data_IF_324942631589
#
_entry.id   IF_324942631589
#
_cell.length_a   1.000
_cell.length_b   1.000
_cell.length_c   1.000
_cell.angle_alpha   90.00
_cell.angle_beta   90.00
_cell.angle_gamma   90.00
#
_symmetry.space_group_name_H-M   'P 1'
#
loop_
_entity.id
_entity.type
_entity.pdbx_description
1 polymer ?
#
# COMPACT_ATOMS: atom_id res chain seq x y z
N UNK A 1 -22.35 7.24 -0.84
CA UNK A 1 -22.65 6.18 -1.73
C UNK A 1 -22.81 6.67 -3.04
N UNK A 2 -22.13 5.93 -3.99
CA UNK A 2 -22.53 6.65 -5.24
C UNK A 2 -23.47 6.44 -5.66
N UNK A 3 -24.72 5.92 -5.80
CA UNK A 3 -26.23 5.67 -5.75
C UNK A 3 -26.65 7.22 -5.53
N UNK A 4 -26.02 7.88 -4.61
CA UNK A 4 -26.76 9.33 -4.77
C UNK A 4 -26.66 10.50 -5.56
N UNK A 5 -25.29 9.36 -6.08
CA UNK A 5 -24.61 10.79 -7.19
C UNK A 5 -26.01 11.19 -8.94
N UNK A 6 -26.31 11.92 -9.61
CA UNK A 6 -27.01 12.52 -10.23
C UNK A 6 -25.89 12.93 -11.55
N UNK A 7 -25.01 13.12 -11.83
CA UNK A 7 -24.33 13.04 -12.32
C UNK A 7 -23.78 12.37 -13.89
N UNK A 8 -23.30 12.12 -14.50
CA UNK A 8 -22.63 11.60 -15.60
C UNK A 8 -21.77 10.61 -14.86
N UNK A 9 -20.51 11.95 -14.74
CA UNK A 9 -19.11 11.22 -14.00
C UNK A 9 -19.59 11.44 -12.14
N UNK A 10 -18.48 10.67 -11.57
CA UNK A 10 -18.72 10.76 -9.86
C UNK A 10 -17.32 11.23 -9.47
N UNK A 11 -16.95 12.23 -9.11
CA UNK A 11 -15.68 12.30 -8.29
C UNK A 11 -15.75 11.91 -6.78
N UNK A 12 -15.13 10.92 -5.84
CA UNK A 12 -15.07 10.57 -5.01
C UNK A 12 -13.60 11.04 -4.32
N UNK A 13 -13.86 11.56 -2.46
CA UNK A 13 -12.43 12.08 -2.23
C UNK A 13 -13.30 11.46 -0.76
N UNK A 14 -11.85 11.13 -0.19
CA UNK A 14 -12.08 10.47 1.43
C UNK A 14 -12.08 12.08 2.19
N UNK A 15 -12.97 11.96 3.78
CA UNK A 15 -13.11 13.10 4.59
C UNK A 15 -11.52 14.21 4.57
N UNK A 16 -10.65 13.36 4.62
CA UNK A 16 -9.13 14.09 5.56
C UNK A 16 -8.26 13.81 3.97
N UNK A 17 -8.92 14.15 2.67
CA UNK A 17 -8.36 14.13 1.14
C UNK A 17 -7.83 15.74 1.23
N UNK A 18 -6.87 15.91 0.51
CA UNK A 18 -6.34 17.14 0.31
C UNK A 18 -6.30 17.33 -1.32
N UNK A 19 -7.38 18.50 -1.73
CA UNK A 19 -6.80 18.96 -3.22
C UNK A 19 -6.47 20.63 -3.03
N UNK A 20 -4.91 20.34 -3.19
CA UNK A 20 -4.33 21.86 -3.47
C UNK A 20 -4.98 22.90 -4.44
N UNK A 21 -4.62 23.80 -4.54
CA UNK A 21 -5.08 25.22 -5.63
C UNK A 21 -4.81 24.88 -6.63
N UNK A 22 -3.50 24.69 -7.25
CA UNK A 22 -3.18 23.98 -8.42
C UNK A 22 -3.74 22.78 -9.08
N UNK A 23 -4.22 21.96 -8.42
CA UNK A 23 -4.69 20.49 -8.70
C UNK A 23 -6.10 20.95 -8.84
N UNK A 24 -6.71 21.90 -8.19
CA UNK A 24 -8.33 22.21 -8.41
C UNK A 24 -8.24 22.54 -10.04
N UNK A 25 -7.41 23.34 -10.19
CA UNK A 25 -7.48 24.59 -11.36
C UNK A 25 -7.82 23.29 -12.71
N UNK A 26 -6.23 22.15 -12.38
CA UNK A 26 -6.07 21.57 -13.26
C UNK A 26 -7.38 20.25 -13.53
N UNK A 27 -7.73 19.82 -12.24
CA UNK A 27 -9.42 19.23 -11.95
C UNK A 27 -10.78 19.91 -12.71
N UNK A 28 -10.60 21.37 -12.65
CA UNK A 28 -11.31 22.12 -13.75
C UNK A 28 -11.35 22.03 -14.68
N UNK A 29 -10.01 21.48 -15.59
CA UNK A 29 -10.00 21.53 -16.80
C UNK A 29 -10.29 20.64 -17.11
N UNK A 30 -9.69 19.60 -16.70
CA UNK A 30 -10.05 18.01 -16.80
C UNK A 30 -11.53 17.76 -17.15
N UNK A 31 -12.71 18.37 -16.16
CA UNK A 31 -14.18 18.47 -16.43
C UNK A 31 -14.80 18.82 -17.81
N UNK A 32 -13.99 19.64 -18.24
CA UNK A 32 -14.36 20.48 -19.44
C UNK A 32 -13.70 19.61 -20.83
N UNK A 33 -13.27 18.11 -20.94
CA UNK A 33 -12.70 17.28 -21.52
C UNK A 33 -12.83 15.83 -21.43
N UNK A 34 -13.55 15.79 -20.16
CA UNK A 34 -14.51 14.77 -20.09
C UNK A 34 -15.69 14.00 -21.19
N UNK A 35 -15.49 12.88 -21.77
CA UNK A 35 -16.62 12.57 -22.88
C UNK A 35 -16.89 11.04 -22.51
N UNK A 36 -18.00 11.40 -22.54
CA UNK A 36 -19.02 9.76 -22.78
C UNK A 36 -18.21 8.35 -22.98
N UNK A 37 -17.35 8.85 -23.65
CA UNK A 37 -16.56 7.58 -23.86
C UNK A 37 -15.33 6.97 -22.44
N UNK A 38 -15.39 8.09 -21.65
CA UNK A 38 -14.27 7.69 -20.76
C UNK A 38 -15.02 7.21 -19.63
N UNK A 39 -14.54 6.18 -19.22
CA UNK A 39 -15.00 5.20 -18.10
C UNK A 39 -14.45 5.22 -16.38
N UNK A 40 -12.90 5.80 -16.68
CA UNK A 40 -12.46 6.13 -15.49
C UNK A 40 -11.39 6.96 -15.82
N UNK A 41 -11.19 7.81 -13.89
CA UNK A 41 -9.82 8.56 -14.38
C UNK A 41 -9.16 8.25 -13.07
N UNK A 42 -7.48 7.78 -13.67
CA UNK A 42 -6.98 7.43 -12.26
C UNK A 42 -6.02 8.86 -11.81
N UNK A 43 -5.86 8.81 -10.45
CA UNK A 43 -4.87 10.04 -10.23
C UNK A 43 -3.62 9.92 -8.97
N UNK A 44 -2.63 10.64 -9.29
CA UNK A 44 -1.84 9.92 -8.00
C UNK A 44 -2.42 10.22 -6.67
N UNK A 45 -2.27 8.96 -5.95
CA UNK A 45 -2.39 9.48 -4.38
C UNK A 45 -1.16 9.69 -3.76
N UNK A 46 -0.89 10.58 -2.97
CA UNK A 46 0.01 10.41 -1.78
C UNK A 46 -0.51 10.65 -0.51
N UNK A 47 -0.27 9.50 0.28
CA UNK A 47 -0.13 8.86 1.38
C UNK A 47 0.61 8.56 2.61
N UNK A 48 0.50 9.30 3.59
CA UNK A 48 2.14 8.86 4.70
C UNK A 48 2.99 10.27 4.59
N UNK A 49 3.32 11.04 5.53
CA UNK A 49 4.68 11.94 5.56
C UNK A 49 5.61 11.45 5.82
N UNK A 50 6.70 11.12 5.35
CA UNK A 50 8.35 11.29 5.96
C UNK A 50 8.85 11.89 6.73
N UNK A 51 9.91 11.92 7.47
CA UNK A 51 10.12 13.04 8.33
C UNK A 51 10.54 14.29 7.49
N UNK A 52 10.95 14.04 6.05
CA UNK A 52 11.66 15.08 5.25
C UNK A 52 10.64 15.37 4.67
N UNK A 53 9.33 15.70 4.69
CA UNK A 53 7.63 16.00 4.20
C UNK A 53 7.75 15.45 2.65
N UNK A 54 8.50 14.43 2.60
CA UNK A 54 7.79 13.57 1.72
C UNK A 54 6.69 12.53 1.60
N UNK A 55 6.29 12.51 0.88
CA UNK A 55 5.08 11.42 0.73
C UNK A 55 6.03 9.84 1.24
N UNK A 56 5.51 8.54 1.80
CA UNK A 56 5.88 7.57 2.08
C UNK A 56 5.20 6.60 1.42
N UNK A 57 3.90 6.49 0.32
CA UNK A 57 3.05 5.69 -0.32
C UNK A 57 2.36 6.81 -1.40
N UNK A 58 3.04 6.28 -2.32
CA UNK A 58 2.75 7.29 -3.92
C UNK A 58 1.81 5.77 -4.60
N UNK A 59 0.91 6.22 -4.55
CA UNK A 59 0.19 4.89 -6.10
C UNK A 59 -1.39 5.81 -6.72
N UNK A 60 -2.10 5.01 -7.53
CA UNK A 60 -2.55 5.94 -8.19
C UNK A 60 -4.06 5.36 -7.77
N UNK A 61 -5.25 6.41 -7.91
CA UNK A 61 -6.06 5.78 -7.64
C UNK A 61 -7.28 6.50 -8.46
N UNK A 62 -8.41 5.40 -8.37
CA UNK A 62 -9.76 5.94 -9.28
C UNK A 62 -10.51 6.77 -8.91
N UNK A 63 -10.39 7.74 -8.90
CA UNK A 63 -10.72 9.29 -8.64
C UNK A 63 -12.39 9.74 -9.38
N UNK A 64 -12.05 9.42 -10.31
CA UNK A 64 -13.74 10.03 -11.18
C UNK A 64 -13.87 8.53 -11.49
N UNK A 65 -15.09 8.43 -11.88
CA UNK A 65 -15.63 7.04 -12.64
C UNK A 65 -17.07 7.65 -13.40
N UNK A 66 -17.19 7.43 -14.33
CA UNK A 66 -18.49 7.12 -14.82
C UNK A 66 -19.67 6.31 -14.22
N UNK A 67 -21.05 7.46 -14.17
CA UNK A 67 -21.84 6.50 -13.39
C UNK A 67 -22.37 5.36 -13.86
N UNK A 68 -22.78 4.85 -14.81
CA UNK A 68 -23.14 4.09 -15.47
C UNK A 68 -22.18 3.13 -15.81
N UNK A 69 -21.26 3.21 -15.51
CA UNK A 69 -20.25 1.80 -15.68
C UNK A 69 -20.16 0.94 -14.84
N UNK A 70 -20.97 1.33 -13.80
CA UNK A 70 -21.12 0.40 -12.60
C UNK A 70 -20.55 0.02 -11.86
N UNK A 71 -19.13 0.44 -11.39
CA UNK A 71 -18.07 0.28 -10.90
C UNK A 71 -18.18 0.20 -9.45
N UNK A 72 -17.89 -0.46 -8.47
CA UNK A 72 -18.79 -0.65 -6.94
C UNK A 72 -17.12 -0.98 -5.86
N UNK A 73 -17.17 -0.18 -4.91
CA UNK A 73 -16.41 -0.19 -3.92
C UNK A 73 -15.92 -2.02 -3.65
N UNK A 74 -14.77 -2.77 -3.20
CA UNK A 74 -14.54 -3.94 -2.88
C UNK A 74 -13.53 -4.04 -1.84
N UNK A 75 -13.60 -4.60 -1.04
CA UNK A 75 -12.62 -4.46 0.39
C UNK A 75 -13.34 -4.75 1.64
N UNK A 76 -12.86 -5.22 2.53
CA UNK A 76 -13.56 -5.44 4.21
C UNK A 76 -13.59 -4.18 4.88
N UNK A 77 -12.14 -3.35 4.54
CA UNK A 77 -12.02 -2.50 5.34
C UNK A 77 -11.37 -1.20 4.10
N UNK A 78 -10.19 -2.05 4.02
CA UNK A 78 -9.37 -0.84 2.82
C UNK A 78 -9.99 -0.68 1.18
N UNK A 79 -11.04 -0.31 1.27
CA UNK A 79 -11.71 -0.64 -0.07
C UNK A 79 -11.38 0.43 -1.17
N UNK A 80 -11.23 -1.00 -2.49
CA UNK A 80 -11.23 -0.16 -3.97
C UNK A 80 -11.95 -0.55 -4.77
N UNK A 81 -11.88 0.31 -5.81
CA UNK A 81 -12.76 0.27 -6.98
C UNK A 81 -11.84 -0.27 -8.29
N UNK A 82 -12.25 -1.39 -8.90
CA UNK A 82 -11.43 -1.90 -10.02
C UNK A 82 -12.20 -1.63 -11.09
N UNK A 83 -11.48 -0.52 -11.88
CA UNK A 83 -11.81 -0.11 -12.86
C UNK A 83 -11.28 -0.63 -14.24
N UNK A 84 -12.00 -0.18 -15.29
CA UNK A 84 -11.59 -0.83 -16.41
C UNK A 84 -12.38 -0.13 -17.67
N UNK A 85 -12.37 -0.40 -18.84
CA UNK A 85 -12.46 0.23 -20.16
C UNK A 85 -11.42 1.35 -20.68
N UNK A 86 -11.92 2.52 -20.73
CA UNK A 86 -11.05 3.66 -21.17
C UNK A 86 -10.62 4.52 -20.19
N UNK A 87 -9.56 4.08 -19.79
CA UNK A 87 -9.23 4.60 -18.26
C UNK A 87 -8.08 5.59 -18.97
N UNK A 88 -8.59 6.77 -18.63
CA UNK A 88 -7.30 8.29 -18.60
C UNK A 88 -6.15 8.08 -17.07
N UNK A 89 -5.22 8.73 -17.39
CA UNK A 89 -4.31 8.94 -16.40
C UNK A 89 -4.01 10.47 -16.25
N UNK A 90 -4.35 11.11 -15.50
CA UNK A 90 -4.40 12.48 -15.53
C UNK A 90 -2.79 12.91 -14.43
N UNK A 91 -2.51 13.67 -14.28
CA UNK A 91 -1.17 14.55 -13.26
C UNK A 91 -2.24 15.26 -12.47
N UNK A 92 -2.71 14.96 -11.30
CA UNK A 92 -3.86 15.57 -10.78
C UNK A 92 -3.43 15.12 -9.26
N UNK A 93 -2.66 15.85 -8.64
CA UNK A 93 -2.52 15.22 -6.87
C UNK A 93 -3.40 15.18 -5.90
N UNK A 94 -3.77 14.02 -5.43
CA UNK A 94 -4.70 13.90 -3.94
C UNK A 94 -3.56 13.55 -3.02
N UNK A 95 -3.72 14.55 -2.02
CA UNK A 95 -2.86 14.61 -0.37
C UNK A 95 -3.86 13.68 0.88
N UNK A 96 -3.55 12.54 0.87
CA UNK A 96 -4.74 12.01 2.22
C UNK A 96 -3.78 12.60 3.54
N UNK A 97 -4.26 13.68 4.15
CA UNK A 97 -3.58 14.39 5.61
C UNK A 97 -4.66 13.35 6.29
N UNK A 98 -3.49 12.61 7.24
CA UNK A 98 -3.79 11.63 8.49
C UNK A 98 -3.74 12.77 9.69
N UNK A 99 -4.66 13.77 9.58
CA UNK A 99 -4.41 14.89 10.93
C UNK A 99 -4.13 13.72 12.23
N UNK A 100 -4.20 14.51 12.85
CA UNK A 100 -3.85 14.28 14.82
C UNK A 100 -5.17 13.30 15.54
N UNK A 101 -5.18 12.21 14.51
CA UNK A 101 -6.07 11.09 14.74
C UNK A 101 -5.39 9.86 15.31
N UNK A 102 -6.41 9.60 16.79
CA UNK A 102 -5.15 8.07 17.43
C UNK A 102 -5.40 7.51 17.02
N UNK A 103 -4.47 6.59 16.98
CA UNK A 103 -4.42 5.05 16.33
C UNK A 103 -5.81 4.12 16.07
N UNK A 104 -6.57 4.00 15.15
CA UNK A 104 -7.70 3.40 15.23
C UNK A 104 -7.92 2.05 16.58
N UNK A 105 -7.48 1.94 17.16
CA UNK A 105 -7.28 0.59 18.27
C UNK A 105 -7.42 -0.61 17.14
N UNK A 106 -8.79 -1.45 18.10
CA UNK A 106 -8.52 -2.68 17.08
C UNK A 106 -9.95 -2.96 16.11
N UNK A 107 -10.06 -1.50 16.09
CA UNK A 107 -11.39 -1.55 15.00
C UNK A 107 -11.25 -2.36 13.51
N UNK A 108 -10.38 -2.01 13.09
CA UNK A 108 -10.12 -2.85 11.86
C UNK A 108 -9.95 -4.05 11.72
N UNK A 109 -9.20 -4.76 12.90
CA UNK A 109 -9.13 -6.30 13.06
C UNK A 109 -10.93 -6.47 13.39
N UNK A 110 -11.20 -5.97 14.68
CA UNK A 110 -12.74 -6.39 14.69
C UNK A 110 -13.44 -6.90 13.59
N UNK A 111 -13.63 -5.48 12.41
CA UNK A 111 -14.51 -5.92 11.38
C UNK A 111 -13.79 -7.35 10.70
N UNK A 112 -12.37 -7.52 10.40
CA UNK A 112 -11.96 -8.32 9.53
C UNK A 112 -12.06 -9.48 9.94
N UNK A 113 -12.40 -10.12 11.78
CA UNK A 113 -12.69 -11.30 12.47
C UNK A 113 -14.26 -11.53 12.39
N UNK A 114 -15.08 -10.38 12.78
CA UNK A 114 -16.34 -10.46 12.27
C UNK A 114 -17.32 -10.49 10.78
N UNK A 115 -16.28 -10.09 9.83
CA UNK A 115 -16.26 -11.11 8.37
C UNK A 115 -15.95 -12.28 8.14
N UNK A 116 -14.69 -12.96 8.49
CA UNK A 116 -13.91 -14.57 9.53
C UNK A 116 -15.58 -15.33 9.71
N UNK A 117 -15.82 -14.75 10.84
CA UNK A 117 -16.91 -15.75 11.53
C UNK A 117 -18.13 -15.66 10.47
N UNK A 118 -18.34 -15.02 9.83
CA UNK A 118 -19.79 -14.78 9.06
C UNK A 118 -19.50 -16.07 8.00
N UNK A 119 -18.08 -16.65 7.97
CA UNK A 119 -17.71 -17.27 6.70
C UNK A 119 -17.55 -17.11 5.52
N UNK A 120 -17.30 -15.41 5.31
CA UNK A 120 -17.01 -14.70 4.01
C UNK A 120 -14.95 -15.45 4.29
N UNK A 121 -14.95 -15.13 2.89
CA UNK A 121 -13.11 -15.33 2.53
C UNK A 121 -13.08 -13.85 2.33
N UNK A 122 -11.52 -13.98 3.17
CA UNK A 122 -10.61 -12.93 2.18
C UNK A 122 -10.23 -12.57 1.07
N UNK A 123 -9.93 -11.68 0.27
CA UNK A 123 -9.17 -11.67 -1.09
C UNK A 123 -7.77 -11.50 -0.32
N UNK A 124 -6.92 -11.51 -1.37
CA UNK A 124 -5.37 -11.73 -1.25
C UNK A 124 -5.44 -9.59 -0.49
N UNK A 125 -5.72 -9.32 -1.13
CA UNK A 125 -5.86 -7.86 -0.80
C UNK A 125 -6.11 -7.50 1.12
N UNK A 126 -7.30 -7.67 1.29
CA UNK A 126 -8.18 -8.22 2.66
C UNK A 126 -6.91 -8.60 3.50
N UNK A 127 -6.01 -10.03 3.28
CA UNK A 127 -5.33 -10.96 4.02
C UNK A 127 -4.14 -9.83 3.79
N UNK A 128 -3.38 -9.08 3.07
CA UNK A 128 -2.65 -8.65 3.22
C UNK A 128 -2.30 -7.18 4.53
N UNK A 129 -3.70 -6.50 4.20
CA UNK A 129 -3.84 -5.07 5.09
C UNK A 129 -4.26 -5.94 6.59
N UNK A 130 -5.34 -7.32 6.49
CA UNK A 130 -5.20 -7.52 8.00
C UNK A 130 -4.22 -8.48 8.60
N UNK A 131 -3.05 -8.65 7.84
CA UNK A 131 -1.57 -8.81 8.23
C UNK A 131 -0.99 -7.15 8.85
N UNK A 132 -1.18 -6.48 8.13
CA UNK A 132 -0.72 -5.15 8.62
C UNK A 132 -1.75 -4.25 9.71
N UNK A 133 -2.66 -4.60 9.91
CA UNK A 133 -3.39 -4.47 10.92
C UNK A 133 -2.67 -5.32 11.93
N UNK A 134 -2.33 -6.34 12.17
CA UNK A 134 -2.23 -6.82 13.29
C UNK A 134 -0.73 -6.43 13.77
N UNK A 135 -0.03 -6.06 12.87
CA UNK A 135 1.85 -5.31 13.14
C UNK A 135 1.43 -4.14 13.93
N UNK A 136 0.69 -3.30 13.23
CA UNK A 136 0.01 -2.18 13.45
C UNK A 136 -0.28 -2.22 15.19
N UNK A 137 -0.96 -3.26 15.37
CA UNK A 137 -1.57 -3.61 16.70
C UNK A 137 -0.53 -3.70 17.23
N UNK A 138 0.36 -4.63 17.15
CA UNK A 138 1.99 -4.92 17.93
C UNK A 138 2.16 -6.13 18.27
N UNK A 139 1.33 -6.82 17.32
CA UNK A 139 1.84 -8.14 17.83
C UNK A 139 2.15 -9.26 16.60
N UNK A 140 3.63 -8.98 16.82
CA UNK A 140 4.39 -9.73 15.58
C UNK A 140 4.34 -11.32 15.43
N UNK A 141 3.77 -11.86 16.49
CA UNK A 141 3.22 -13.01 16.14
C UNK A 141 2.04 -13.42 15.40
N UNK A 142 1.13 -12.74 15.68
CA UNK A 142 -0.45 -12.56 14.51
C UNK A 142 -0.04 -11.97 13.14
N UNK A 143 0.88 -10.80 13.15
CA UNK A 143 1.44 -10.26 11.96
C UNK A 143 2.02 -11.59 11.56
N UNK A 144 3.19 -12.07 11.32
CA UNK A 144 4.12 -13.06 10.93
C UNK A 144 3.13 -14.07 10.14
N UNK A 145 1.76 -14.88 11.09
CA UNK A 145 1.40 -15.82 10.46
C UNK A 145 -0.10 -15.09 9.30
N UNK A 146 -0.41 -13.97 9.82
CA UNK A 146 -1.13 -13.99 8.89
C UNK A 146 -0.35 -13.38 7.28
N UNK A 147 0.98 -12.79 7.61
CA UNK A 147 1.73 -12.44 6.34
C UNK A 147 1.99 -13.61 5.73
N UNK A 148 2.35 -14.90 6.28
CA UNK A 148 2.62 -15.67 5.71
C UNK A 148 1.19 -16.78 4.82
N UNK A 149 0.18 -16.39 5.45
CA UNK A 149 -1.04 -16.62 4.76
C UNK A 149 -1.80 -16.07 3.94
N UNK A 150 -0.65 -14.55 3.77
CA UNK A 150 -1.44 -13.92 2.46
C UNK A 150 -0.15 -14.31 1.41
N UNK A 151 1.20 -14.45 1.69
CA UNK A 151 2.03 -15.19 0.78
C UNK A 151 1.61 -16.54 0.29
N UNK A 152 0.74 -17.50 0.58
CA UNK A 152 0.79 -18.36 0.64
C UNK A 152 -0.52 -18.65 -0.92
N UNK A 153 -1.17 -17.48 -1.03
CA UNK A 153 -2.36 -16.75 -1.71
C UNK A 153 -1.64 -16.64 -3.03
N UNK A 154 -2.30 -16.79 -4.25
CA UNK A 154 -1.83 -17.50 -5.51
C UNK A 154 -1.64 -15.24 -6.38
N UNK A 155 -3.12 -15.10 -5.71
CA UNK A 155 -2.99 -13.85 -6.77
C UNK A 155 -3.21 -12.35 -5.97
N UNK A 156 -1.97 -12.53 -5.12
CA UNK A 156 -1.56 -11.08 -4.32
C UNK A 156 -1.00 -10.27 -4.83
N UNK A 157 -0.94 -8.71 -5.21
CA UNK A 157 -0.37 -7.62 -5.84
C UNK A 157 1.09 -7.74 -5.36
N UNK A 158 1.74 -7.72 -6.29
CA UNK A 158 3.54 -7.75 -6.54
C UNK A 158 3.99 -7.20 -5.34
N UNK A 159 3.45 -5.51 -5.37
CA UNK A 159 4.17 -4.82 -4.57
C UNK A 159 3.90 -5.24 -2.96
N UNK A 160 2.42 -5.17 -2.51
CA UNK A 160 1.89 -6.11 -1.21
C UNK A 160 2.56 -7.17 -1.40
N UNK A 161 3.26 -8.33 -2.17
CA UNK A 161 3.97 -9.12 -1.85
C UNK A 161 5.38 -9.33 -1.21
N UNK A 162 5.96 -8.00 -2.13
CA UNK A 162 7.42 -7.59 -1.57
C UNK A 162 7.63 -6.89 -0.44
N UNK A 163 6.12 -5.86 -0.42
CA UNK A 163 6.66 -5.43 1.16
C UNK A 163 6.23 -6.37 2.23
N UNK A 164 4.95 -7.56 2.02
CA UNK A 164 4.67 -8.53 3.10
C UNK A 164 5.94 -9.53 3.63
N UNK A 165 6.83 -9.78 2.49
CA UNK A 165 7.98 -10.67 2.91
C UNK A 165 8.76 -9.52 3.65
N UNK A 166 8.81 -8.51 3.41
CA UNK A 166 10.02 -7.30 4.40
C UNK A 166 9.18 -7.20 6.02
N UNK A 167 8.27 -7.01 5.71
CA UNK A 167 7.27 -6.43 7.00
C UNK A 167 7.14 -8.00 7.98
N UNK A 168 7.39 -9.45 7.18
CA UNK A 168 6.88 -10.36 7.92
C UNK A 168 8.58 -10.69 8.24
N UNK A 169 9.50 -10.45 7.92
CA UNK A 169 11.18 -10.35 8.57
C UNK A 169 11.13 -9.17 9.42
N UNK A 170 10.54 -8.15 9.50
CA UNK A 170 10.34 -7.45 10.68
C UNK A 170 9.89 -8.12 12.04
N UNK A 171 8.27 -8.86 12.02
CA UNK A 171 8.16 -9.75 12.94
C UNK A 171 8.78 -10.62 13.07
N UNK A 172 9.57 -11.59 12.52
CA UNK A 172 10.61 -12.45 12.33
C UNK A 172 11.89 -12.44 13.44
N UNK A 173 11.96 -10.82 12.72
CA UNK A 173 13.47 -10.56 14.16
C UNK A 173 13.02 -10.52 15.53
N UNK A 174 11.34 -9.52 15.54
CA UNK A 174 10.80 -9.06 16.91
C UNK A 174 11.18 -10.36 17.67
N UNK A 175 10.55 -11.53 16.96
CA UNK A 175 10.33 -12.78 17.77
C UNK A 175 11.60 -13.35 17.79
N UNK A 176 12.78 -12.90 17.62
CA UNK A 176 13.80 -13.58 17.93
C UNK A 176 14.37 -15.03 16.67
N UNK A 177 13.66 -14.61 15.31
CA UNK A 177 13.52 -15.84 14.47
C UNK A 177 14.56 -15.42 13.52
N UNK A 178 15.32 -15.02 13.81
CA UNK A 178 16.36 -14.35 12.76
C UNK A 178 17.26 -15.33 11.74
N UNK A 179 17.23 -16.85 11.41
CA UNK A 179 16.84 -17.50 10.15
C UNK A 179 16.24 -16.83 9.25
N UNK A 180 15.04 -17.29 9.89
CA UNK A 180 13.88 -17.44 9.17
C UNK A 180 13.38 -15.95 8.29
N UNK A 181 13.86 -14.54 9.24
CA UNK A 181 13.92 -13.07 8.98
C UNK A 181 14.58 -12.94 7.92
N UNK A 182 15.94 -13.51 7.65
CA UNK A 182 16.48 -13.58 6.32
C UNK A 182 16.03 -14.33 5.50
N UNK A 183 15.34 -15.46 5.05
CA UNK A 183 14.61 -15.80 3.93
C UNK A 183 13.93 -15.37 3.90
N UNK A 184 12.93 -14.44 4.23
CA UNK A 184 12.13 -13.80 4.17
C UNK A 184 12.38 -12.75 3.35
N UNK A 185 13.79 -11.80 3.68
CA UNK A 185 13.92 -10.80 3.11
C UNK A 185 14.53 -11.24 1.41
N UNK A 186 15.19 -12.37 1.62
CA UNK A 186 15.86 -13.01 0.35
C UNK A 186 14.85 -13.08 -0.65
N UNK A 187 13.48 -14.34 -0.35
CA UNK A 187 12.52 -14.25 -0.66
C UNK A 187 11.78 -12.86 -1.65
N UNK A 188 11.75 -11.54 -0.51
CA UNK A 188 11.24 -10.69 -1.76
C UNK A 188 11.83 -10.09 -2.95
N UNK A 189 13.48 -10.59 -2.77
CA UNK A 189 14.41 -9.86 -3.87
C UNK A 189 14.49 -10.85 -5.15
N UNK A 190 13.65 -11.87 -4.97
CA UNK A 190 12.87 -13.26 -5.86
C UNK A 190 12.12 -12.50 -7.04
N UNK A 191 11.11 -11.41 -6.95
CA UNK A 191 10.04 -10.94 -7.17
C UNK A 191 10.18 -9.84 -7.93
N UNK A 192 11.29 -8.99 -8.14
CA UNK A 192 10.93 -8.02 -8.69
C UNK A 192 12.61 -7.27 -8.54
N UNK A 193 12.76 -6.17 -8.69
CA UNK A 193 14.00 -5.04 -8.76
C UNK A 193 14.20 -5.26 -6.96
N UNK A 194 15.42 -5.25 -6.20
CA UNK A 194 15.69 -5.13 -5.00
C UNK A 194 15.26 -4.09 -4.80
N UNK A 195 14.57 -4.11 -3.04
CA UNK A 195 13.98 -2.83 -2.29
C UNK A 195 15.44 -2.20 -1.51
N UNK A 196 15.30 -0.82 -0.92
CA UNK A 196 16.15 -0.67 -0.51
C UNK A 196 16.18 -1.24 0.99
N UNK A 197 14.80 -1.17 1.52
CA UNK A 197 14.61 -1.51 2.55
C UNK A 197 14.96 -3.12 2.87
N UNK A 198 14.45 -4.10 1.94
CA UNK A 198 14.98 -5.51 1.72
C UNK A 198 16.57 -5.35 2.16
N UNK A 199 17.09 -4.54 1.72
CA UNK A 199 18.38 -4.72 1.75
C UNK A 199 19.39 -3.69 2.65
N UNK A 200 18.60 -2.91 3.34
CA UNK A 200 18.96 -2.21 4.48
C UNK A 200 18.61 -3.68 5.68
N UNK A 201 17.63 -4.27 6.39
CA UNK A 201 17.21 -5.14 6.67
C UNK A 201 18.16 -6.25 6.90
N UNK A 202 18.62 -6.61 5.69
CA UNK A 202 19.75 -7.49 5.51
C UNK A 202 21.28 -7.13 6.16
N UNK A 203 21.09 -5.83 6.17
CA UNK A 203 22.38 -5.17 6.51
C UNK A 203 22.18 -5.50 7.75
N UNK A 204 21.51 -4.64 8.85
CA UNK A 204 21.14 -4.78 9.99
C UNK A 204 21.15 -6.44 10.78
N UNK A 205 20.63 -7.33 10.05
CA UNK A 205 20.98 -8.53 10.74
C UNK A 205 22.27 -9.36 10.52
N UNK A 206 22.98 -8.99 9.39
CA UNK A 206 24.75 -8.86 9.65
C UNK A 206 25.62 -8.05 10.66
N UNK A 207 24.91 -6.79 10.68
CA UNK A 207 25.60 -6.12 12.53
C UNK A 207 24.91 -6.32 13.48
N UNK A 208 23.91 -6.95 13.38
CA UNK A 208 23.27 -7.95 14.73
C UNK A 208 24.34 -9.10 14.76
N UNK A 209 24.68 -9.58 14.14
CA UNK A 209 26.03 -10.99 13.70
C UNK A 209 27.22 -10.50 13.93
N UNK A 210 27.60 -9.50 13.95
CA UNK A 210 28.73 -8.97 13.95
C UNK A 210 29.56 -9.41 12.41
N UNK A 211 28.71 -9.47 11.45
CA UNK A 211 29.55 -9.68 10.09
C UNK A 211 29.37 -8.82 9.13
N UNK A 212 30.64 -7.72 9.09
CA UNK A 212 30.35 -6.10 9.48
C UNK A 212 30.69 -5.95 7.62
N UNK A 213 31.48 -7.14 7.39
CA UNK A 213 32.21 -7.21 5.96
C UNK A 213 30.45 -7.82 4.91
N UNK A 214 29.85 -8.58 5.00
CA UNK A 214 28.54 -9.18 4.69
C UNK A 214 27.43 -7.55 4.95
N UNK A 215 27.15 -7.43 6.22
CA UNK A 215 26.76 -6.08 6.08
C UNK A 215 27.17 -4.78 5.51
N UNK A 216 28.01 -4.57 5.13
CA UNK A 216 28.81 -3.35 4.08
C UNK A 216 28.11 -3.29 2.91
N UNK A 217 28.51 -5.13 2.06
CA UNK A 217 27.95 -5.36 1.10
C UNK A 217 26.42 -5.09 1.05
N UNK A 218 25.40 -5.19 1.89
CA UNK A 218 23.77 -5.18 2.01
C UNK A 218 24.07 -3.76 1.62
N UNK A 219 24.54 -3.04 2.60
CA UNK A 219 24.50 -1.32 2.68
C UNK A 219 24.64 -0.65 1.61
N UNK A 220 25.93 -1.51 0.67
CA UNK A 220 26.28 -0.64 -0.62
C UNK A 220 25.13 -1.25 -1.40
N UNK A 221 24.90 -2.01 -1.46
CA UNK A 221 23.89 -2.29 -2.37
C UNK A 221 22.49 -1.81 -2.36
N UNK A 222 21.80 -1.45 -1.34
CA UNK A 222 20.54 -0.67 -0.89
C UNK A 222 21.28 1.21 -1.87
N UNK A 223 22.11 1.41 -1.48
CA UNK A 223 22.64 3.03 -2.31
C UNK A 223 22.03 2.57 -3.78
N UNK A 224 22.44 1.70 -4.24
CA UNK A 224 22.41 1.29 -6.10
C UNK A 224 20.59 1.22 -6.23
N UNK A 225 19.68 0.81 -5.04
CA UNK A 225 18.10 1.37 -5.30
C UNK A 225 17.88 2.77 -5.90
N UNK A 226 16.67 2.02 -6.77
CA UNK A 226 15.78 3.39 -6.70
C UNK A 226 14.59 3.17 -6.35
N UNK A 227 13.64 4.54 -6.04
CA UNK A 227 12.55 3.71 -6.02
C UNK A 227 11.25 3.43 -7.46
N UNK A 228 10.41 2.24 -6.65
CA UNK A 228 9.96 1.49 -7.62
C UNK A 228 9.18 2.83 -8.74
N UNK A 229 8.91 2.48 -9.83
CA UNK A 229 8.39 2.98 -10.41
C UNK A 229 6.67 3.66 -10.76
N UNK A 230 6.06 2.24 -10.34
CA UNK A 230 4.60 1.99 -10.44
C UNK A 230 3.93 2.00 -9.33
N UNK A 231 4.66 3.06 -8.02
CA UNK A 231 4.33 3.18 -6.91
C UNK A 231 4.41 1.91 -6.10
N UNK A 232 4.03 1.63 -4.67
CA UNK A 232 4.64 0.39 -3.85
C UNK A 232 4.73 1.63 -2.22
N UNK A 233 4.97 0.64 -1.53
CA UNK A 233 5.42 1.07 -0.14
C UNK A 233 7.10 1.42 0.05
N UNK A 234 7.45 2.37 0.19
CA UNK A 234 8.55 2.75 0.35
C UNK A 234 8.81 3.62 1.72
N UNK A 235 9.80 3.73 2.01
CA UNK A 235 10.64 4.32 2.97
C UNK A 235 11.94 5.60 2.47
N UNK A 236 11.21 6.56 2.16
CA UNK A 236 11.81 7.32 1.07
C UNK A 236 13.51 7.98 1.52
N UNK A 237 13.32 8.01 3.16
CA UNK A 237 15.11 8.41 3.47
C UNK A 237 16.16 7.08 3.18
N UNK A 238 15.88 6.13 2.62
CA UNK A 238 16.58 4.87 1.95
C UNK A 238 16.95 5.22 0.72
N UNK A 239 16.57 6.10 0.06
CA UNK A 239 16.43 6.28 -1.66
C UNK A 239 17.36 7.66 -1.88
#
# INVERSE_FOLDING_TARGET
SLDRATKPFILWLDADDVVERSEKEKLMALKNRLTADVDAVMMPYHTGIGQDGRPTLIYERERIVRRDAGFVFSGVVHEAMRVSGNVLHEDIVIRHERGDKPPQGRRNLDIYEKWMARGRRMTARDSYYYAREWMDWGDPGMAERAFAQFLAMPDGWIENRIDAYIQRAECLQRLGRRAEARQSLLASLALGAPRAEALCALGDLEMEESAWQAAAFWYRAAMLCRPPEGGGFVRPELY
#
